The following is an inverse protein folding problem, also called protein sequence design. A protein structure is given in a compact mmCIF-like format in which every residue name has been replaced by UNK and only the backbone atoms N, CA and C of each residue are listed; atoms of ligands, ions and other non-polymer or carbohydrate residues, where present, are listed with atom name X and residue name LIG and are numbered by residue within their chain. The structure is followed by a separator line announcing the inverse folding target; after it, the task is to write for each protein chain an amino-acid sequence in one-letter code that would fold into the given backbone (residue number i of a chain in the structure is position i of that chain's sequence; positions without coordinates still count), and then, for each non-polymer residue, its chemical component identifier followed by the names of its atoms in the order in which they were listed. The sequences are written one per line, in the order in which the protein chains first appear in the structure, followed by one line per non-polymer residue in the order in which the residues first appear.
data_IF_980966291141
#
_entry.id   IF_980966291141
#
_cell.length_a   1.000
_cell.length_b   1.000
_cell.length_c   1.000
_cell.angle_alpha   90.00
_cell.angle_beta   90.00
_cell.angle_gamma   90.00
#
_symmetry.space_group_name_H-M   'P 1'
#
loop_
_entity.id
_entity.type
_entity.pdbx_description
1 polymer ?
#
# COMPACT_ATOMS: atom_id res chain seq x y z
N UNK A 1 -17.18 16.87 1.95
CA UNK A 1 -16.12 17.17 0.79
C UNK A 1 -14.66 16.78 0.99
N UNK A 2 -14.14 16.17 0.28
CA UNK A 2 -12.99 15.31 0.28
C UNK A 2 -12.30 15.70 -0.58
N UNK A 3 -11.02 16.75 -0.27
CA UNK A 3 -9.65 17.03 -0.76
C UNK A 3 -8.90 15.77 -1.10
N UNK A 4 -8.38 15.99 -2.40
CA UNK A 4 -7.49 15.32 -3.02
C UNK A 4 -6.29 15.79 -3.68
N UNK A 5 -4.94 16.03 -3.01
CA UNK A 5 -3.92 16.36 -3.66
C UNK A 5 -3.22 15.71 -4.66
N UNK A 6 -2.84 15.86 -5.75
CA UNK A 6 -2.54 15.20 -6.72
C UNK A 6 -3.38 13.77 -7.71
N UNK A 7 -4.69 14.41 -7.46
CA UNK A 7 -5.77 14.08 -8.13
C UNK A 7 -5.50 13.07 -9.65
N UNK A 8 -5.18 14.08 -10.44
CA UNK A 8 -4.91 13.84 -12.12
C UNK A 8 -3.46 13.18 -12.13
N UNK A 9 -2.37 12.93 -11.22
CA UNK A 9 -1.62 11.65 -11.15
C UNK A 9 -1.67 10.62 -11.52
N UNK A 10 -0.62 9.92 -12.26
CA UNK A 10 -1.26 8.23 -12.09
C UNK A 10 -1.82 7.36 -10.84
N UNK A 11 -1.67 7.49 -9.83
CA UNK A 11 -2.48 6.81 -8.96
C UNK A 11 -3.23 7.82 -8.20
N UNK A 12 -3.37 8.95 -8.35
CA UNK A 12 -4.67 9.86 -8.04
C UNK A 12 -5.99 9.41 -8.58
N UNK A 13 -5.84 9.61 -10.18
CA UNK A 13 -6.86 8.98 -11.05
C UNK A 13 -8.20 8.23 -10.89
N UNK A 14 -7.04 7.14 -9.88
CA UNK A 14 -7.90 5.36 -9.78
C UNK A 14 -8.08 6.16 -8.66
N UNK A 15 -7.49 6.29 -7.51
CA UNK A 15 -8.59 6.97 -6.38
C UNK A 15 -9.37 7.73 -6.12
N UNK A 16 -9.45 8.90 -6.87
CA UNK A 16 -10.40 10.17 -7.60
C UNK A 16 -11.93 9.07 -7.82
N UNK A 17 -11.54 8.71 -8.83
CA UNK A 17 -12.66 7.55 -9.81
C UNK A 17 -12.77 6.60 -8.54
N UNK A 18 -12.57 6.19 -8.18
CA UNK A 18 -12.98 4.96 -6.71
C UNK A 18 -13.97 5.69 -6.17
N UNK A 19 -13.65 6.96 -5.15
CA UNK A 19 -14.39 7.83 -4.22
C UNK A 19 -15.23 8.24 -4.90
N UNK A 20 -15.65 8.89 -6.47
CA UNK A 20 -16.51 8.91 -6.98
C UNK A 20 -17.88 7.98 -7.19
N UNK A 21 -17.35 6.43 -8.15
CA UNK A 21 -17.70 6.05 -7.89
C UNK A 21 -18.45 4.98 -6.87
N UNK A 22 -18.39 5.28 -5.52
CA UNK A 22 -18.62 5.13 -4.37
C UNK A 22 -19.13 5.65 -3.27
N UNK A 23 -19.17 7.46 -3.77
CA UNK A 23 -19.95 8.02 -2.36
C UNK A 23 -20.49 9.44 -3.66
N UNK A 24 -20.84 9.69 -2.25
CA UNK A 24 -21.53 11.33 -3.11
C UNK A 24 -21.07 12.81 -2.47
N UNK A 25 -19.92 12.08 -1.69
CA UNK A 25 -19.13 13.40 -1.35
C UNK A 25 -19.08 14.58 -2.91
N UNK A 26 -18.51 15.84 -2.46
CA UNK A 26 -18.18 16.84 -2.87
C UNK A 26 -16.34 16.50 -3.28
N UNK A 27 -16.03 16.89 -4.34
CA UNK A 27 -14.60 16.74 -4.21
C UNK A 27 -13.95 17.96 -4.83
N UNK A 28 -12.76 18.37 -3.85
CA UNK A 28 -11.80 19.52 -4.10
C UNK A 28 -10.60 18.72 -4.90
N UNK A 29 -10.24 19.17 -6.10
CA UNK A 29 -8.90 18.59 -6.64
C UNK A 29 -7.66 19.59 -6.84
N UNK A 30 -6.60 19.07 -5.93
CA UNK A 30 -5.33 20.40 -5.56
C UNK A 30 -4.35 19.67 -6.64
N UNK A 31 -3.62 20.24 -6.82
CA UNK A 31 -2.13 20.70 -7.54
C UNK A 31 -1.75 21.71 -7.94
N UNK A 32 -0.35 21.94 -8.01
CA UNK A 32 0.81 22.91 -8.27
C UNK A 32 0.57 23.28 -9.70
N UNK A 33 -0.28 22.77 -10.58
CA UNK A 33 -0.29 23.17 -12.00
C UNK A 33 -1.66 22.22 -12.85
N UNK A 34 -3.03 22.71 -12.32
CA UNK A 34 -4.07 22.47 -12.31
C UNK A 34 -4.08 22.56 -13.85
N UNK A 35 -4.04 23.52 -14.78
CA UNK A 35 -3.58 23.57 -16.43
C UNK A 35 -3.25 22.11 -16.97
N UNK A 36 -2.84 21.88 -16.20
CA UNK A 36 -1.46 20.66 -16.64
C UNK A 36 -2.89 19.60 -16.82
N UNK A 37 -3.82 19.44 -16.17
CA UNK A 37 -4.55 18.13 -15.82
C UNK A 37 -4.95 17.92 -17.46
N UNK A 38 -5.44 16.39 -17.89
CA UNK A 38 -6.11 15.91 -19.08
C UNK A 38 -7.30 17.01 -18.91
N UNK A 39 -7.65 17.09 -20.50
CA UNK A 39 -8.81 17.64 -20.80
C UNK A 39 -10.08 16.92 -20.37
N UNK A 40 -9.96 15.30 -20.71
CA UNK A 40 -10.80 14.25 -20.72
C UNK A 40 -11.40 14.50 -18.80
N UNK A 41 -10.57 14.31 -17.97
CA UNK A 41 -10.55 14.77 -16.50
C UNK A 41 -11.05 15.78 -15.98
N UNK A 42 -10.89 16.80 -16.48
CA UNK A 42 -12.10 18.20 -16.43
C UNK A 42 -13.15 17.88 -16.60
N UNK A 43 -13.28 17.30 -17.90
CA UNK A 43 -14.94 17.02 -18.26
C UNK A 43 -15.10 15.84 -17.79
N UNK A 44 -14.57 14.88 -17.26
CA UNK A 44 -14.99 13.84 -16.25
C UNK A 44 -15.32 14.27 -14.93
N UNK A 45 -14.50 15.14 -14.44
CA UNK A 45 -14.95 15.55 -12.82
C UNK A 45 -15.44 17.25 -13.21
N UNK A 46 -16.43 17.73 -14.24
CA UNK A 46 -16.94 19.14 -14.12
C UNK A 46 -17.54 19.29 -13.13
N UNK A 47 -18.09 18.78 -12.02
CA UNK A 47 -18.70 19.19 -10.66
C UNK A 47 -17.64 19.17 -9.54
N UNK A 48 -16.21 19.05 -9.64
CA UNK A 48 -15.37 18.97 -8.82
C UNK A 48 -14.57 20.56 -8.88
N UNK A 49 -14.16 21.39 -7.89
CA UNK A 49 -13.91 22.23 -7.34
C UNK A 49 -12.44 22.37 -7.47
N UNK A 50 -11.76 22.67 -8.76
CA UNK A 50 -9.99 22.58 -9.17
C UNK A 50 -9.77 23.57 -8.09
N UNK A 51 -8.45 23.60 -7.80
CA UNK A 51 -7.59 24.51 -6.37
C UNK A 51 -6.73 24.72 -7.20
N UNK A 52 -5.66 25.36 -7.29
CA UNK A 52 -4.34 25.43 -7.25
C UNK A 52 -3.53 25.48 -5.85
N UNK A 53 -2.75 24.38 -5.65
CA UNK A 53 -2.11 24.30 -4.49
C UNK A 53 -0.72 24.59 -4.07
N UNK A 54 0.14 25.40 -3.40
CA UNK A 54 1.85 25.00 -2.95
C UNK A 54 1.72 24.32 -1.62
N UNK A 55 1.81 23.48 -1.49
CA UNK A 55 2.23 22.75 -0.15
C UNK A 55 3.33 23.48 0.45
N UNK A 56 3.87 23.96 -0.08
CA UNK A 56 5.36 24.74 0.46
C UNK A 56 4.59 26.41 1.07
N UNK A 57 3.50 26.90 0.73
CA UNK A 57 3.23 27.75 1.24
C UNK A 57 1.75 27.07 2.29
N UNK A 58 2.05 27.62 3.52
CA UNK A 58 1.14 27.55 4.53
C UNK A 58 -0.30 27.78 4.27
N UNK A 59 -0.45 29.09 3.32
CA UNK A 59 -1.68 29.65 3.61
C UNK A 59 -2.34 28.90 2.24
N UNK A 60 -1.97 28.85 1.29
CA UNK A 60 -2.70 28.12 0.21
C UNK A 60 -2.80 26.82 0.89
N UNK A 61 -2.00 25.89 1.67
CA UNK A 61 -2.31 24.56 2.09
C UNK A 61 -3.47 24.37 2.64
N UNK A 62 -3.79 25.58 3.79
CA UNK A 62 -4.88 25.86 4.51
C UNK A 62 -5.84 26.16 3.95
N UNK A 63 -6.26 27.14 2.96
CA UNK A 63 -7.13 27.30 1.67
C UNK A 63 -7.74 26.18 1.08
N UNK A 64 -6.57 24.75 0.54
CA UNK A 64 -6.77 23.75 0.44
C UNK A 64 -7.97 22.83 1.47
N UNK A 65 -7.27 22.87 2.39
CA UNK A 65 -7.76 22.04 3.78
C UNK A 65 -9.48 22.53 4.24
N UNK A 66 -9.55 23.74 3.86
CA UNK A 66 -10.73 24.61 4.77
C UNK A 66 -12.08 23.74 4.18
N UNK A 67 -12.89 23.56 5.10
CA UNK A 67 -14.49 22.77 4.81
C UNK A 67 -13.92 21.19 3.77
N UNK A 68 -13.35 20.89 4.10
CA UNK A 68 -12.81 19.38 3.58
C UNK A 68 -12.85 18.56 5.10
N UNK A 69 -13.58 17.58 4.85
CA UNK A 69 -14.13 16.65 6.15
C UNK A 69 -12.48 15.59 6.00
N UNK A 70 -12.13 15.52 5.14
CA UNK A 70 -10.60 14.61 4.64
C UNK A 70 -9.96 14.88 3.86
N UNK A 71 -8.46 14.67 3.98
CA UNK A 71 -7.54 14.99 2.51
C UNK A 71 -6.77 13.86 2.39
N UNK A 72 -7.01 13.64 0.86
CA UNK A 72 -6.32 12.31 0.45
C UNK A 72 -5.03 12.95 0.12
N UNK A 73 -3.76 12.96 0.07
CA UNK A 73 -2.62 13.40 -0.36
C UNK A 73 -2.05 11.66 -1.19
N UNK A 74 -1.93 12.15 -2.69
CA UNK A 74 -1.52 11.47 -3.85
C UNK A 74 -0.37 12.19 -4.71
N UNK A 75 0.41 12.95 -3.88
CA UNK A 75 1.46 13.99 -4.34
C UNK A 75 2.51 13.46 -3.89
N UNK A 76 3.78 13.46 -4.14
CA UNK A 76 4.90 13.25 -3.85
C UNK A 76 5.39 14.65 -3.05
N UNK A 77 5.12 14.41 -1.94
CA UNK A 77 5.62 15.86 -0.82
C UNK A 77 6.98 15.53 -0.21
N UNK A 78 7.93 16.36 0.31
CA UNK A 78 9.06 16.06 0.98
C UNK A 78 8.60 16.25 2.59
N UNK A 79 9.86 15.84 3.02
CA UNK A 79 9.10 15.27 4.55
C UNK A 79 8.78 17.06 5.55
N UNK A 80 9.62 18.19 4.79
CA UNK A 80 9.11 19.07 5.77
C UNK A 80 7.98 19.61 4.86
N UNK A 81 6.91 19.90 3.69
CA UNK A 81 5.60 19.68 3.15
C UNK A 81 5.01 18.66 3.42
N UNK A 82 5.16 17.37 4.18
CA UNK A 82 4.21 16.60 4.79
C UNK A 82 3.83 17.02 6.18
N UNK A 83 5.16 17.20 6.80
CA UNK A 83 4.88 17.51 8.05
C UNK A 83 4.09 19.35 8.20
N UNK A 84 4.03 19.75 7.29
CA UNK A 84 3.12 21.18 7.17
C UNK A 84 1.61 20.72 6.95
N UNK A 85 1.89 20.18 6.00
CA UNK A 85 0.04 19.45 5.71
C UNK A 85 -0.51 18.82 7.13
N UNK A 86 0.17 18.42 8.34
CA UNK A 86 0.33 17.11 9.63
C UNK A 86 -0.57 18.43 10.46
N UNK A 87 0.74 19.75 10.29
CA UNK A 87 0.07 20.88 11.29
C UNK A 87 -0.71 21.33 11.44
N UNK A 88 -1.07 21.65 9.52
CA UNK A 88 -2.84 22.03 9.15
C UNK A 88 -3.94 21.15 9.57
N UNK A 89 -3.40 19.88 9.12
CA UNK A 89 -4.76 18.60 9.76
C UNK A 89 -4.83 19.00 11.21
N UNK A 90 -4.13 19.24 12.05
CA UNK A 90 -4.24 18.93 13.67
C UNK A 90 -4.67 20.27 13.95
N UNK A 91 -4.44 21.80 13.22
CA UNK A 91 -5.20 23.15 13.35
C UNK A 91 -6.86 22.68 13.41
N UNK A 92 -6.83 22.41 11.84
CA UNK A 92 -8.10 22.03 11.25
C UNK A 92 -8.99 21.18 11.57
N UNK A 93 -8.88 20.22 12.80
CA UNK A 93 -9.05 18.79 13.14
C UNK A 93 -9.86 18.31 11.53
N UNK A 94 -8.58 17.78 10.44
CA UNK A 94 -8.89 17.64 9.63
C UNK A 94 -8.51 16.22 9.28
N UNK A 95 -8.37 15.28 9.55
CA UNK A 95 -7.80 13.32 9.00
C UNK A 95 -6.98 13.62 7.61
N UNK A 96 -6.20 13.50 7.58
CA UNK A 96 -5.13 13.11 6.41
C UNK A 96 -4.47 12.02 6.20
N UNK A 97 -4.57 11.31 4.81
CA UNK A 97 -3.82 10.27 4.46
C UNK A 97 -3.02 10.69 3.43
N UNK A 98 -1.78 9.84 4.06
CA UNK A 98 -0.30 10.30 2.36
C UNK A 98 -0.63 9.09 2.18
N UNK A 99 -0.20 8.56 1.02
CA UNK A 99 0.54 7.48 0.21
C UNK A 99 1.91 7.24 0.40
N UNK A 100 2.56 8.17 0.84
CA UNK A 100 3.92 8.32 1.39
C UNK A 100 4.18 7.91 2.48
N UNK A 101 5.46 7.50 3.13
CA UNK A 101 5.99 7.64 4.52
C UNK A 101 6.55 8.12 4.63
N UNK A 102 7.39 9.45 4.21
CA UNK A 102 8.10 10.65 4.29
C UNK A 102 7.92 11.43 5.35
N UNK A 103 8.78 11.64 6.75
CA UNK A 103 8.69 11.88 7.60
C UNK A 103 8.02 11.00 8.75
N UNK A 104 7.39 10.39 8.50
CA UNK A 104 6.69 9.32 9.02
C UNK A 104 7.30 9.73 10.79
N UNK A 105 6.40 9.98 11.65
CA UNK A 105 7.17 9.70 13.41
C UNK A 105 5.43 9.08 14.09
N UNK A 106 5.26 8.14 14.55
CA UNK A 106 4.03 7.58 15.54
C UNK A 106 4.21 8.72 16.84
N UNK A 107 2.63 9.47 16.78
CA UNK A 107 2.59 10.14 17.85
C UNK A 107 0.97 10.15 18.46
N UNK A 108 0.48 10.65 19.16
CA UNK A 108 -1.09 11.11 19.07
C UNK A 108 -1.11 12.23 18.77
N UNK A 109 -2.42 12.46 18.40
CA UNK A 109 -2.71 13.29 17.53
C UNK A 109 -4.64 13.11 17.88
N UNK A 110 -5.28 14.67 18.04
CA UNK A 110 -6.10 14.49 17.64
C UNK A 110 -7.56 14.30 16.63
N UNK A 111 -6.59 14.15 15.75
CA UNK A 111 -6.75 13.45 14.27
C UNK A 111 -6.20 12.59 13.56
N UNK A 112 -7.03 11.71 12.82
CA UNK A 112 -6.35 10.79 12.07
C UNK A 112 -5.26 11.06 11.13
N UNK A 113 -3.79 10.77 11.22
CA UNK A 113 -2.56 11.41 10.30
C UNK A 113 -2.35 10.13 9.87
N UNK A 114 -2.68 9.39 8.40
CA UNK A 114 -2.57 7.77 7.97
C UNK A 114 -1.20 8.46 7.00
N UNK A 115 -0.15 7.58 7.40
CA UNK A 115 0.78 7.06 6.32
C UNK A 115 0.80 6.36 5.31
N UNK A 116 1.45 5.47 4.48
CA UNK A 116 1.26 4.60 3.43
C UNK A 116 0.02 3.85 3.40
N UNK A 117 -1.12 5.07 2.79
CA UNK A 117 -2.50 5.03 2.09
C UNK A 117 -2.62 4.17 1.22
N UNK A 118 -1.41 3.32 0.42
CA UNK A 118 -1.07 2.32 -0.57
C UNK A 118 -1.56 1.27 -0.30
N UNK A 119 -0.86 0.48 -1.93
CA UNK A 119 -0.97 -1.20 -1.45
C UNK A 119 0.21 -1.54 -1.18
N UNK A 120 1.60 -1.48 -1.00
CA UNK A 120 2.24 -1.55 -0.66
C UNK A 120 3.59 -0.17 0.01
N UNK A 121 3.44 0.47 1.10
CA UNK A 121 2.61 0.10 2.44
C UNK A 121 1.04 0.42 1.88
N UNK A 122 0.44 -0.34 2.92
CA UNK A 122 -1.09 0.11 3.10
C UNK A 122 -1.72 -1.59 3.00
N UNK A 123 -2.15 -2.19 2.29
CA UNK A 123 -2.99 -3.40 2.04
C UNK A 123 -1.82 -4.55 2.32
N UNK A 124 -0.80 -4.22 2.13
CA UNK A 124 0.23 -5.00 2.39
C UNK A 124 -0.03 -5.46 4.33
N UNK A 125 -0.05 -4.49 5.32
CA UNK A 125 -0.46 -4.61 6.67
C UNK A 125 -1.89 -4.51 6.31
N UNK A 126 -2.85 -4.30 5.80
CA UNK A 126 -4.49 -4.89 6.34
C UNK A 126 -4.73 -6.21 5.90
N UNK A 127 -4.02 -6.76 4.79
CA UNK A 127 -4.49 -8.09 4.65
C UNK A 127 -3.93 -9.09 5.65
N UNK A 128 -3.31 -8.89 6.35
CA UNK A 128 -3.11 -10.16 7.36
C UNK A 128 -3.99 -9.77 8.51
N UNK A 129 -4.16 -8.30 9.14
CA UNK A 129 -5.25 -8.11 9.89
C UNK A 129 -6.69 -8.79 9.28
N UNK A 130 -7.22 -8.77 8.49
CA UNK A 130 -8.39 -9.57 7.70
C UNK A 130 -8.07 -10.83 8.31
N UNK A 131 -6.91 -11.76 7.50
CA UNK A 131 -7.31 -13.05 7.32
C UNK A 131 -7.09 -13.48 8.72
N UNK A 132 -6.65 -12.43 10.34
CA UNK A 132 -6.22 -13.18 11.46
C UNK A 132 -7.66 -13.18 12.17
N UNK A 133 -8.46 -12.38 11.96
CA UNK A 133 -9.45 -12.62 12.23
C UNK A 133 -10.60 -14.02 12.15
N UNK A 134 -10.06 -14.89 11.12
CA UNK A 134 -10.24 -16.16 11.38
C UNK A 134 -9.96 -17.06 12.83
N UNK A 135 -8.78 -16.61 13.29
CA UNK A 135 -8.40 -16.76 14.54
C UNK A 135 -8.79 -16.52 16.20
N UNK A 136 -8.30 -17.33 16.96
CA UNK A 136 -8.44 -16.92 18.18
C UNK A 136 -6.89 -15.95 18.52
N UNK A 137 -5.90 -16.68 17.89
CA UNK A 137 -4.83 -16.41 18.06
C UNK A 137 -3.88 -17.20 16.74
N UNK A 138 -3.07 -16.27 16.39
CA UNK A 138 -2.21 -16.30 15.20
C UNK A 138 -0.48 -16.80 16.08
N UNK A 139 -0.12 -18.12 15.28
CA UNK A 139 1.23 -18.04 15.81
C UNK A 139 2.21 -17.88 14.92
N UNK A 140 1.72 -18.27 13.55
CA UNK A 140 2.83 -18.02 12.29
C UNK A 140 2.21 -17.37 11.09
N UNK A 141 2.92 -16.47 10.39
CA UNK A 141 2.79 -15.88 8.89
C UNK A 141 3.55 -15.89 7.96
N UNK A 142 3.02 -16.21 7.03
CA UNK A 142 4.10 -16.46 5.69
C UNK A 142 3.23 -15.82 4.84
N UNK A 143 3.73 -14.30 4.20
CA UNK A 143 3.22 -13.47 3.79
C UNK A 143 4.22 -13.10 1.85
N UNK A 144 3.34 -13.27 0.71
CA UNK A 144 4.22 -13.17 -0.20
C UNK A 144 3.23 -12.26 -0.79
N UNK A 145 3.99 -11.22 -1.58
CA UNK A 145 3.24 -9.82 -2.26
C UNK A 145 4.46 -9.31 -3.25
N UNK A 146 3.32 -9.01 -4.10
CA UNK A 146 4.15 -8.39 -5.35
C UNK A 146 3.26 -8.04 -6.32
N UNK A 147 4.19 -7.61 -7.26
CA UNK A 147 3.26 -7.27 -8.67
C UNK A 147 4.11 -7.36 -10.10
N UNK A 148 3.62 -7.08 -11.31
CA UNK A 148 4.24 -6.60 -12.35
C UNK A 148 3.20 -5.61 -13.03
N UNK A 149 3.91 -4.02 -13.02
CA UNK A 149 3.65 -2.98 -13.47
C UNK A 149 4.57 -2.19 -14.24
N UNK A 150 4.18 -1.32 -14.76
CA UNK A 150 5.02 -0.08 -15.43
C UNK A 150 5.66 1.11 -14.10
N UNK A 151 6.53 1.36 -13.80
CA UNK A 151 6.90 2.35 -13.01
C UNK A 151 6.82 3.55 -13.40
N UNK A 152 6.05 4.33 -12.86
CA UNK A 152 6.29 5.90 -13.19
C UNK A 152 7.67 6.53 -12.64
N UNK A 153 8.54 7.67 -13.04
CA UNK A 153 9.44 7.81 -12.51
C UNK A 153 9.29 8.13 -11.12
N UNK A 154 8.11 8.73 -10.15
CA UNK A 154 8.18 8.66 -8.79
C UNK A 154 7.75 7.05 -8.07
N UNK A 155 7.28 5.85 -8.63
CA UNK A 155 7.34 5.07 -8.32
C UNK A 155 8.57 4.00 -7.99
N UNK A 156 9.35 4.37 -9.21
CA UNK A 156 10.95 3.78 -9.16
C UNK A 156 11.67 4.50 -8.40
N UNK A 157 11.69 5.65 -8.07
CA UNK A 157 12.52 6.48 -6.93
C UNK A 157 12.28 5.89 -5.50
N UNK A 158 10.76 6.23 -5.55
CA UNK A 158 10.31 5.60 -3.75
C UNK A 158 10.74 4.11 -3.27
N UNK A 159 10.82 3.10 -5.36
CA UNK A 159 11.20 1.58 -4.47
C UNK A 159 12.70 1.51 -4.35
N UNK A 160 13.71 2.60 -5.22
CA UNK A 160 14.87 2.33 -4.80
C UNK A 160 15.14 3.10 -3.46
N UNK A 161 14.29 4.41 -3.00
CA UNK A 161 14.73 4.87 -1.28
C UNK A 161 14.44 3.62 -0.40
N UNK A 162 12.82 2.66 -1.24
CA UNK A 162 12.94 1.47 0.27
C UNK A 162 13.77 0.76 0.61
N UNK A 163 14.72 0.82 -0.27
CA UNK A 163 15.83 -0.52 -0.54
C UNK A 163 17.04 0.20 0.11
N UNK A 164 16.84 1.60 0.31
CA UNK A 164 18.44 1.42 0.97
C UNK A 164 17.97 2.49 2.08
N UNK A 165 16.99 2.58 2.35
CA UNK A 165 16.11 3.07 4.08
C UNK A 165 16.79 1.74 5.26
N UNK A 166 17.66 2.50 6.22
CA UNK A 166 17.68 2.00 7.32
C UNK A 166 16.71 1.11 7.99
N UNK A 167 15.75 1.63 7.80
CA UNK A 167 14.19 0.88 8.68
C UNK A 167 13.69 -0.06 7.84
N UNK A 168 14.46 -0.27 6.82
CA UNK A 168 13.69 -1.58 6.35
C UNK A 168 14.89 -2.31 5.85
N UNK A 169 14.58 -3.46 6.42
CA UNK A 169 15.11 -4.40 7.03
C UNK A 169 15.03 -6.05 5.70
N UNK A 170 16.49 -6.19 5.19
CA UNK A 170 16.49 -7.14 3.79
C UNK A 170 16.59 -8.12 4.48
N UNK A 171 16.37 -9.80 4.06
CA UNK A 171 17.06 -11.29 4.70
C UNK A 171 16.86 -11.38 5.82
N UNK A 172 16.19 -11.02 6.52
CA UNK A 172 14.99 -11.31 7.85
C UNK A 172 13.91 -11.56 8.18
N UNK A 173 13.57 -11.92 9.17
CA UNK A 173 12.32 -12.59 9.98
C UNK A 173 12.23 -12.34 11.40
N UNK A 174 10.81 -12.12 11.97
CA UNK A 174 10.21 -11.84 12.94
C UNK A 174 9.90 -13.39 13.68
N UNK A 175 10.75 -13.51 15.28
CA UNK A 175 10.18 -14.62 15.73
C UNK A 175 10.66 -14.28 17.29
N UNK A 176 9.43 -14.58 17.51
CA UNK A 176 9.18 -14.00 19.40
C UNK A 176 9.23 -12.99 20.13
N UNK A 177 9.80 -11.81 19.33
CA UNK A 177 9.59 -10.99 19.83
C UNK A 177 10.58 -10.45 19.29
N UNK A 178 11.76 -10.97 18.44
CA UNK A 178 13.07 -10.77 18.04
C UNK A 178 13.12 -10.64 16.73
N UNK A 179 14.26 -9.86 15.71
CA UNK A 179 14.09 -10.04 13.97
C UNK A 179 15.80 -10.31 13.90
N UNK A 180 15.46 -11.86 13.45
CA UNK A 180 16.59 -12.46 13.39
C UNK A 180 17.06 -12.52 11.40
N UNK A 181 18.10 -13.09 11.03
CA UNK A 181 18.74 -13.13 9.79
C UNK A 181 18.10 -14.72 9.44
N UNK A 182 17.53 -14.21 8.15
CA UNK A 182 16.52 -15.38 7.56
C UNK A 182 17.64 -15.77 6.25
N UNK A 183 18.04 -17.28 5.89
CA UNK A 183 18.04 -17.94 4.63
C UNK A 183 17.06 -18.87 4.06
N UNK A 184 17.07 -18.16 2.98
CA UNK A 184 15.93 -18.81 2.19
C UNK A 184 16.57 -20.49 1.80
N UNK A 185 15.66 -21.37 2.22
CA UNK A 185 15.74 -22.63 1.22
C UNK A 185 15.77 -22.91 0.01
N UNK A 186 16.40 -23.75 -0.66
CA UNK A 186 15.89 -24.68 -1.81
C UNK A 186 14.11 -24.72 -2.07
N UNK A 187 13.57 -25.26 -1.26
CA UNK A 187 12.02 -25.83 -0.61
C UNK A 187 11.27 -24.28 -0.40
N UNK A 188 11.67 -22.88 -0.23
CA UNK A 188 10.75 -22.00 0.31
C UNK A 188 9.32 -21.21 -0.95
N UNK A 189 9.35 -22.27 -2.17
CA UNK A 189 8.83 -22.10 -3.06
C UNK A 189 7.77 -23.09 -3.21
N UNK A 190 6.46 -22.87 -2.38
CA UNK A 190 5.59 -23.86 -2.51
C UNK A 190 4.86 -23.68 -3.81
N UNK A 191 4.42 -25.10 -4.10
CA UNK A 191 3.54 -25.33 -5.44
C UNK A 191 2.24 -23.74 -5.08
N UNK A 192 1.96 -23.65 -4.69
CA UNK A 192 0.46 -22.40 -4.32
C UNK A 192 1.32 -20.83 -5.05
N UNK A 193 2.65 -20.59 -4.46
CA UNK A 193 2.91 -19.51 -5.57
C UNK A 193 3.44 -19.78 -6.94
N UNK A 194 3.85 -20.95 -7.23
CA UNK A 194 4.26 -20.90 -8.99
C UNK A 194 2.86 -21.12 -9.27
N UNK A 195 1.56 -21.03 -9.37
CA UNK A 195 -0.02 -21.27 -9.66
C UNK A 195 -0.06 -19.79 -9.66
N UNK A 196 0.61 -19.03 -8.67
CA UNK A 196 -0.08 -17.57 -8.71
C UNK A 196 0.52 -16.78 -9.28
N UNK A 197 1.45 -16.90 -10.26
CA UNK A 197 2.27 -15.72 -11.06
C UNK A 197 3.70 -16.54 -11.48
N UNK A 198 3.76 -15.64 -12.16
CA UNK A 198 5.62 -16.28 -13.05
C UNK A 198 6.45 -15.43 -11.43
N UNK A 199 7.19 -15.71 -11.02
CA UNK A 199 8.36 -15.37 -9.88
C UNK A 199 9.50 -15.37 -10.77
N UNK A 200 10.29 -14.18 -10.81
CA UNK A 200 11.57 -14.26 -11.11
C UNK A 200 12.29 -14.40 -9.85
N UNK A 201 12.31 -13.25 -8.63
CA UNK A 201 13.04 -13.33 -7.93
C UNK A 201 12.14 -13.07 -6.70
N UNK A 202 12.42 -13.42 -5.24
CA UNK A 202 11.62 -13.45 -4.28
C UNK A 202 12.71 -12.87 -3.59
N UNK A 203 12.49 -12.24 -1.81
CA UNK A 203 13.31 -12.00 -0.90
C UNK A 203 12.98 -11.29 0.01
N UNK A 204 13.25 -11.75 1.34
CA UNK A 204 12.44 -11.45 2.58
C UNK A 204 12.97 -9.96 2.59
N UNK A 205 11.77 -9.28 3.12
CA UNK A 205 11.75 -7.66 3.32
C UNK A 205 11.14 -7.32 4.18
N UNK A 206 11.31 -6.99 5.52
CA UNK A 206 10.31 -6.34 6.94
C UNK A 206 10.59 -5.02 7.14
N UNK A 207 9.97 -3.95 6.61
CA UNK A 207 9.84 -3.32 6.84
C UNK A 207 8.97 -2.35 8.15
N UNK A 208 9.23 -1.13 8.49
CA UNK A 208 7.98 -0.72 9.83
C UNK A 208 6.54 -1.24 9.77
N UNK A 209 6.27 -1.37 8.62
CA UNK A 209 4.80 -1.88 8.86
C UNK A 209 4.42 -3.16 8.91
N UNK A 210 5.59 -4.03 8.36
CA UNK A 210 5.61 -5.75 8.82
C UNK A 210 5.30 -5.81 9.92
N UNK A 211 6.96 -5.13 11.10
CA UNK A 211 6.52 -5.31 12.24
C UNK A 211 6.04 -4.26 13.30
N UNK A 212 4.99 -3.40 12.38
CA UNK A 212 3.84 -2.75 13.52
C UNK A 212 2.76 -3.94 13.39
N UNK A 213 2.30 -4.48 12.24
CA UNK A 213 1.56 -5.80 12.04
C UNK A 213 1.86 -6.95 13.02
N UNK A 214 2.84 -7.35 12.70
CA UNK A 214 3.24 -8.70 13.29
C UNK A 214 3.09 -8.57 15.01
N UNK A 215 3.52 -6.86 15.63
CA UNK A 215 3.55 -6.63 16.67
C UNK A 215 1.91 -6.74 17.54
N UNK A 216 1.06 -6.04 16.25
CA UNK A 216 0.05 -5.80 17.07
C UNK A 216 -1.20 -7.21 17.14
N UNK A 217 -0.46 -8.05 16.14
CA UNK A 217 -1.46 -9.38 15.87
C UNK A 217 -0.52 -10.25 17.41
N UNK A 218 0.30 -10.05 17.88
CA UNK A 218 0.84 -10.60 19.06
C UNK A 218 1.27 -11.87 18.45
N UNK A 219 2.06 -12.05 17.25
CA UNK A 219 2.56 -13.56 16.32
C UNK A 219 3.60 -13.62 16.79
N UNK A 220 3.86 -15.35 17.01
CA UNK A 220 5.62 -15.58 17.57
C UNK A 220 6.54 -15.73 16.41
N UNK A 221 5.82 -16.23 15.17
CA UNK A 221 6.56 -16.36 13.81
C UNK A 221 5.86 -15.06 12.56
N UNK A 222 6.67 -14.32 12.20
CA UNK A 222 6.24 -13.95 10.53
C UNK A 222 7.30 -13.77 9.51
N UNK A 223 6.92 -14.05 8.45
CA UNK A 223 8.19 -13.85 7.40
C UNK A 223 7.20 -13.14 6.14
N UNK A 224 7.78 -12.09 6.00
CA UNK A 224 7.43 -11.23 4.24
C UNK A 224 8.08 -11.18 3.45
N UNK A 225 7.33 -11.74 2.48
CA UNK A 225 8.36 -11.70 1.39
C UNK A 225 7.88 -10.88 0.21
N UNK A 226 8.82 -9.71 -0.61
CA UNK A 226 8.75 -9.43 -1.76
C UNK A 226 8.83 -10.67 -3.03
N UNK A 227 8.35 -10.38 -3.92
CA UNK A 227 8.23 -10.63 -4.78
C UNK A 227 7.84 -9.65 -5.98
N UNK A 228 8.99 -10.47 -7.30
CA UNK A 228 9.32 -9.19 -8.91
C UNK A 228 9.08 -10.15 -9.94
N UNK A 229 8.66 -10.30 -10.53
CA UNK A 229 7.73 -10.84 -11.50
C UNK A 229 8.79 -9.83 -13.07
N UNK A 230 9.37 -9.02 -12.91
CA UNK A 230 10.20 -8.33 -14.20
C UNK A 230 11.78 -8.51 -14.34
N UNK A 231 11.96 -9.76 -15.03
CA UNK A 231 13.87 -10.06 -15.62
C UNK A 231 14.28 -8.75 -15.72
N UNK A 232 14.08 -8.12 -16.50
CA UNK A 232 14.99 -6.59 -16.63
C UNK A 232 15.42 -6.15 -15.25
N UNK A 233 13.97 -5.73 -15.08
CA UNK A 233 13.95 -4.90 -13.75
C UNK A 233 14.89 -5.44 -12.57
N UNK A 234 15.19 -6.53 -12.43
CA UNK A 234 15.98 -7.05 -11.63
C UNK A 234 17.04 -7.19 -11.83
N UNK A 235 17.59 -7.07 -12.75
CA UNK A 235 18.75 -6.78 -13.91
C UNK A 235 18.98 -5.11 -13.13
N UNK A 236 18.55 -4.21 -13.37
CA UNK A 236 18.66 -3.44 -13.19
C UNK A 236 18.96 -2.83 -11.65
N UNK A 237 17.94 -3.61 -10.78
CA UNK A 237 17.71 -3.78 -9.28
C UNK A 237 19.54 -4.09 -9.05
N UNK A 238 19.66 -5.27 -9.40
CA UNK A 238 21.03 -6.57 -9.29
C UNK A 238 22.57 -5.19 -9.25
N UNK A 239 22.39 -4.44 -10.56
CA UNK A 239 23.48 -3.39 -10.87
C UNK A 239 23.51 -2.08 -9.81
N UNK A 240 22.40 -1.80 -9.74
CA UNK A 240 21.93 -0.50 -9.12
C UNK A 240 22.35 -0.06 -7.87
N UNK A 241 22.49 -1.60 -7.16
CA UNK A 241 22.81 -1.64 -5.32
C UNK A 241 24.27 -0.95 -5.48
N UNK A 242 25.56 -1.30 -6.46
CA UNK A 242 26.24 -0.78 -6.24
C UNK A 242 26.84 0.92 -6.86
N UNK A 243 25.95 0.87 -7.79
CA UNK A 243 25.70 2.25 -8.41
C UNK A 243 25.07 3.61 -8.28
N UNK A 244 23.67 3.08 -7.55
CA UNK A 244 22.43 4.64 -7.41
C UNK A 244 23.04 5.45 -7.14
N UNK A 245 23.91 5.45 -6.06
CA UNK A 245 24.57 6.69 -5.37
C UNK A 245 25.36 7.89 -6.35
N UNK A 246 25.67 7.51 -7.47
CA UNK A 246 27.00 8.09 -8.07
C UNK A 246 25.47 8.60 -9.73
N UNK A 247 24.76 8.15 -9.50
CA UNK A 247 23.72 8.53 -10.61
C UNK A 247 22.52 7.97 -10.02
N UNK A 248 21.93 8.59 -9.40
CA UNK A 248 20.35 8.56 -9.10
C UNK A 248 19.42 8.52 -10.27
N UNK A 249 19.08 9.64 -11.00
CA UNK A 249 18.18 9.81 -11.74
C UNK A 249 18.70 8.95 -13.14
N UNK A 250 19.69 8.24 -13.76
CA UNK A 250 19.88 7.81 -14.91
C UNK A 250 19.38 6.46 -14.21
N UNK A 251 19.45 5.73 -13.12
CA UNK A 251 19.18 4.39 -12.36
C UNK A 251 17.62 4.22 -12.39
N UNK A 252 16.97 5.16 -12.11
CA UNK A 252 15.46 5.49 -12.00
C UNK A 252 14.80 5.37 -13.29
N UNK A 253 15.61 6.24 -14.51
CA UNK A 253 14.72 6.30 -16.13
C UNK A 253 15.31 4.89 -16.55
N UNK A 254 16.45 3.86 -16.17
CA UNK A 254 17.04 2.45 -16.79
C UNK A 254 15.32 1.67 -16.04
N UNK A 255 15.42 2.02 -14.60
CA UNK A 255 13.87 1.22 -14.25
C UNK A 255 12.89 1.08 -14.44
N UNK A 256 12.27 2.65 -14.93
CA UNK A 256 11.04 3.06 -15.72
C UNK A 256 11.42 2.27 -17.03
N UNK A 257 11.94 2.41 -17.94
CA UNK A 257 12.51 1.81 -19.10
C UNK A 257 12.32 0.02 -19.05
N UNK A 258 13.02 -0.52 -17.74
CA UNK A 258 13.17 -1.73 -17.75
C UNK A 258 11.45 -2.36 -17.31
N UNK A 259 11.20 -1.87 -16.81
CA UNK A 259 9.45 -2.27 -16.33
C UNK A 259 8.78 -1.83 -17.50
N UNK A 260 8.83 -0.79 -18.43
CA UNK A 260 8.05 -0.89 -19.68
C UNK A 260 7.65 -1.81 -20.77
N UNK A 261 8.92 -2.43 -20.59
CA UNK A 261 9.53 -3.69 -21.21
C UNK A 261 9.17 -4.91 -21.10
N UNK A 262 8.99 -5.33 -19.33
CA UNK A 262 8.74 -6.03 -18.88
C UNK A 262 7.27 -6.30 -18.59
N UNK A 263 6.64 -5.39 -19.32
CA UNK A 263 5.27 -5.23 -19.07
C UNK A 263 4.60 -5.34 -20.09
N UNK A 264 5.38 -5.04 -21.59
CA UNK A 264 4.74 -4.87 -22.75
C UNK A 264 3.81 -6.05 -22.97
N UNK A 265 2.47 -5.99 -23.47
CA UNK A 265 1.89 -7.19 -24.07
C UNK A 265 1.32 -8.40 -22.83
N UNK A 266 1.87 -8.08 -21.78
CA UNK A 266 1.19 -8.40 -20.27
C UNK A 266 0.56 -7.45 -19.51
N UNK A 267 -0.80 -8.15 -19.16
CA UNK A 267 -1.65 -7.48 -18.22
C UNK A 267 -0.66 -7.51 -16.97
N UNK A 268 -0.72 -6.15 -16.67
CA UNK A 268 -0.38 -5.67 -14.76
C UNK A 268 -0.93 -5.80 -13.95
N UNK A 269 -0.57 -6.42 -12.78
CA UNK A 269 -1.19 -7.31 -12.00
C UNK A 269 -0.75 -6.76 -10.65
N UNK A 270 -1.28 -7.24 -9.32
CA UNK A 270 -0.63 -6.98 -8.45
C UNK A 270 -1.33 -8.65 -7.40
N UNK A 271 -0.78 -8.99 -6.49
CA UNK A 271 -0.74 -10.55 -5.47
C UNK A 271 -0.48 -9.89 -4.48
N UNK A 272 -1.46 -11.11 -3.59
CA UNK A 272 -1.21 -11.43 -2.28
C UNK A 272 -1.01 -12.78 -1.93
N UNK A 273 -0.31 -13.75 -1.39
CA UNK A 273 -0.16 -14.24 -0.63
C UNK A 273 -0.21 -14.81 1.02
N UNK A 274 -1.41 -15.11 1.52
CA UNK A 274 -1.06 -14.63 2.82
C UNK A 274 -1.73 -16.09 3.30
N UNK A 275 -0.62 -16.76 4.22
CA UNK A 275 -1.04 -18.55 4.94
C UNK A 275 -0.43 -18.04 6.36
N UNK A 276 -1.47 -18.40 7.11
CA UNK A 276 -1.52 -18.06 8.56
C UNK A 276 -1.84 -19.63 9.60
N UNK A 277 -1.11 -19.73 10.24
CA UNK A 277 -1.42 -20.65 11.00
C UNK A 277 -1.78 -20.39 12.70
N UNK A 278 -2.59 -21.38 13.15
CA UNK A 278 -2.87 -20.59 14.59
C UNK A 278 -4.14 -21.42 15.26
N UNK A 279 -4.63 -20.97 16.29
CA UNK A 279 -5.84 -21.69 17.06
C UNK A 279 -7.46 -20.53 16.52
N UNK A 280 -8.02 -21.76 16.89
CA UNK A 280 -9.55 -21.31 16.20
C UNK A 280 -10.71 -22.50 17.09
N UNK A 281 -11.13 -21.46 17.88
CA UNK A 281 -12.20 -22.55 18.98
C UNK A 281 -10.91 -24.03 19.65
N UNK A 282 -9.85 -23.32 20.05
CA UNK A 282 -9.21 -24.19 21.21
C UNK A 282 -8.59 -25.89 20.24
N UNK A 283 -8.74 -25.63 18.44
CA UNK A 283 -8.37 -26.37 17.70
C UNK A 283 -7.00 -25.68 16.61
N UNK A 284 -6.13 -26.57 16.38
CA UNK A 284 -5.58 -25.94 15.31
C UNK A 284 -6.22 -25.30 14.25
N UNK A 285 -5.65 -24.24 13.30
CA UNK A 285 -6.41 -23.80 12.40
C UNK A 285 -5.26 -23.13 11.40
N UNK A 286 -5.33 -23.72 9.92
CA UNK A 286 -4.78 -23.19 8.78
C UNK A 286 -5.78 -22.53 7.63
N UNK A 287 -5.26 -21.09 7.39
CA UNK A 287 -5.44 -20.43 6.70
C UNK A 287 -5.07 -19.49 5.47
N UNK A 288 -5.83 -20.07 4.41
CA UNK A 288 -4.77 -19.18 3.13
C UNK A 288 -5.63 -18.42 2.32
N UNK A 289 -5.58 -17.01 2.39
CA UNK A 289 -5.84 -16.04 1.97
C UNK A 289 -4.87 -15.57 0.30
N UNK A 290 -6.26 -15.17 -0.95
CA UNK A 290 -5.42 -15.12 -2.09
C UNK A 290 -6.05 -13.82 -2.90
N UNK A 291 -4.94 -12.71 -2.71
CA UNK A 291 -5.65 -11.60 -3.67
C UNK A 291 -4.82 -11.38 -5.38
N UNK A 292 -5.66 -11.40 -6.50
CA UNK A 292 -5.35 -10.48 -6.92
C UNK A 292 -6.41 -8.97 -7.55
N UNK A 293 -5.26 -8.36 -8.27
CA UNK A 293 -5.74 -7.05 -8.31
C UNK A 293 -5.62 -6.58 -9.48
N UNK A 294 -5.43 -5.17 -9.91
CA UNK A 294 -4.89 -4.51 -10.92
C UNK A 294 -3.54 -4.01 -11.00
N UNK A 295 -2.81 -3.76 -12.33
CA UNK A 295 -1.50 -3.14 -11.80
C UNK A 295 -0.99 -2.02 -10.64
N UNK A 296 0.10 -1.97 -10.34
CA UNK A 296 0.58 -1.51 -8.92
C UNK A 296 0.21 0.01 -8.68
N UNK A 297 0.04 0.55 -10.00
CA UNK A 297 -0.38 2.30 -9.60
C UNK A 297 -2.12 2.49 -9.16
N UNK A 298 -2.95 1.66 -10.37
CA UNK A 298 -3.95 1.66 -10.16
C UNK A 298 -4.65 0.70 -8.58
N UNK A 299 -4.05 0.24 -8.40
CA UNK A 299 -3.94 -0.86 -6.91
C UNK A 299 -3.98 0.05 -5.72
N UNK A 300 -2.57 1.14 -5.79
CA UNK A 300 -2.76 1.73 -4.99
C UNK A 300 -3.75 3.05 -4.32
N UNK A 301 -4.33 3.26 -5.98
CA UNK A 301 -5.26 4.25 -5.93
C UNK A 301 -6.60 4.00 -5.43
N UNK A 302 -7.08 2.51 -5.80
CA UNK A 302 -8.11 2.24 -5.61
C UNK A 302 -8.02 1.59 -4.12
N UNK A 303 -7.17 1.36 -3.37
CA UNK A 303 -6.96 1.11 -1.84
C UNK A 303 -6.87 2.51 -0.98
N UNK A 304 -6.08 3.69 -1.72
CA UNK A 304 -6.14 4.86 -1.11
C UNK A 304 -7.36 5.24 -0.44
N UNK A 305 -8.32 5.06 -2.07
CA UNK A 305 -9.97 5.34 -2.54
C UNK A 305 -10.52 4.72 -1.33
N UNK A 306 -10.59 3.65 -0.96
CA UNK A 306 -11.36 2.97 0.03
C UNK A 306 -11.15 3.49 1.29
N UNK A 307 -9.71 3.48 1.69
CA UNK A 307 -8.95 3.82 3.08
C UNK A 307 -9.72 5.38 3.09
N UNK A 308 -9.61 6.11 2.10
CA UNK A 308 -10.70 6.94 2.31
C UNK A 308 -11.52 7.69 2.89
N UNK A 309 -12.40 6.67 1.65
CA UNK A 309 -13.69 6.19 2.47
C UNK A 309 -14.29 5.62 3.75
N UNK A 310 -13.72 4.78 4.12
CA UNK A 310 -13.45 4.30 5.25
C UNK A 310 -13.24 5.56 6.68
N UNK A 311 -12.14 5.74 6.93
CA UNK A 311 -11.59 6.95 7.26
C UNK A 311 -12.64 8.14 7.42
N UNK A 312 -13.02 8.85 6.15
CA UNK A 312 -14.34 9.51 6.16
C UNK A 312 -15.37 9.39 7.19
N UNK A 313 -15.82 7.79 7.29
CA UNK A 313 -16.72 7.58 7.76
C UNK A 313 -16.46 7.23 9.64
N UNK A 314 -15.33 6.68 10.23
CA UNK A 314 -14.31 6.53 11.26
C UNK A 314 -14.88 8.21 12.14
N UNK A 315 -15.07 8.51 13.31
CA UNK A 315 -14.85 9.58 13.93
C UNK A 315 -14.23 9.69 15.04
N UNK A 316 -13.63 8.54 15.31
CA UNK A 316 -12.79 8.38 16.16
C UNK A 316 -11.04 8.65 15.59
N UNK A 317 -10.17 9.73 16.45
CA UNK A 317 -9.02 9.89 15.81
C UNK A 317 -8.19 8.54 16.31
N UNK A 318 -7.08 8.20 15.51
CA UNK A 318 -6.19 6.80 15.83
C UNK A 318 -4.88 7.43 16.25
N UNK A 319 -4.83 8.96 16.08
CA UNK A 319 -3.39 9.30 16.11
C UNK A 319 -2.66 9.53 14.68
N UNK A 320 -1.48 9.61 14.63
CA UNK A 320 -0.45 9.77 13.53
C UNK A 320 0.00 7.87 13.40
N UNK A 321 -0.80 7.26 12.58
CA UNK A 321 -0.16 5.77 12.40
C UNK A 321 0.18 5.47 10.79
N UNK A 322 0.75 4.31 10.99
CA UNK A 322 1.36 3.39 9.27
C UNK A 322 -0.72 3.48 9.14
N UNK A 323 -1.00 2.86 7.69
CA UNK A 323 -2.48 2.66 7.58
C UNK A 323 -2.65 0.59 7.82
N UNK A 324 -1.70 -0.13 7.60
CA UNK A 324 -1.38 -0.98 8.29
C UNK A 324 -1.67 -0.94 9.78
N UNK A 325 -1.88 -0.51 10.62
CA UNK A 325 -1.49 -0.16 11.43
C UNK A 325 -3.36 -0.22 12.42
N UNK A 326 -4.18 0.47 11.02
CA UNK A 326 -5.42 0.95 11.69
C UNK A 326 -6.20 -0.42 11.86
N UNK A 327 -7.21 -0.02 12.99
CA UNK A 327 -8.50 -1.38 12.69
C UNK A 327 -9.14 -1.51 11.76
N UNK A 328 -9.37 -0.23 10.48
CA UNK A 328 -10.07 -0.87 9.20
C UNK A 328 -9.64 -1.54 8.00
N UNK A 329 -9.18 -2.36 8.70
CA UNK A 329 -8.99 -3.62 7.40
C UNK A 329 -10.11 -3.87 7.19
N UNK A 330 -11.05 -4.55 7.57
CA UNK A 330 -12.20 -5.43 7.49
C UNK A 330 -13.21 -4.49 6.28
N UNK A 331 -13.77 -3.08 7.13
CA UNK A 331 -14.51 -2.24 6.08
C UNK A 331 -13.48 -1.80 4.46
N UNK A 332 -12.23 -2.04 4.99
CA UNK A 332 -11.25 -1.05 4.05
C UNK A 332 -11.34 -2.56 2.72
N UNK A 333 -10.88 -3.84 2.83
CA UNK A 333 -10.70 -5.03 1.96
C UNK A 333 -11.95 -5.16 1.90
N UNK A 334 -13.24 -5.88 2.53
CA UNK A 334 -14.90 -5.63 2.26
C UNK A 334 -15.55 -4.34 0.93
N UNK A 335 -14.54 -3.13 0.90
CA UNK A 335 -15.11 -2.13 0.19
C UNK A 335 -14.61 -2.13 -1.65
N UNK A 336 -13.15 -2.75 -1.26
CA UNK A 336 -12.46 -3.22 -1.87
C UNK A 336 -12.99 -4.06 -3.00
N UNK A 337 -13.25 -5.60 -2.45
CA UNK A 337 -14.49 -6.37 -2.96
C UNK A 337 -15.27 -6.20 -3.62
N UNK A 338 -16.34 -5.53 -2.76
CA UNK A 338 -17.54 -4.95 -3.58
C UNK A 338 -17.79 -4.20 -4.40
N UNK A 339 -16.53 -3.02 -4.75
CA UNK A 339 -16.69 -1.86 -5.13
C UNK A 339 -15.13 -2.06 -6.75
N UNK A 340 -14.45 -3.31 -6.73
CA UNK A 340 -13.20 -2.98 -7.32
C UNK A 340 -13.38 -4.37 -8.34
N UNK A 341 -14.12 -4.43 -9.22
CA UNK A 341 -14.33 -5.89 -10.19
C UNK A 341 -12.65 -6.41 -10.45
N UNK A 342 -12.02 -5.95 -10.61
CA UNK A 342 -10.73 -6.63 -11.00
C UNK A 342 -9.90 -6.79 -9.00
N UNK A 343 -10.32 -6.54 -7.85
CA UNK A 343 -9.86 -7.16 -6.91
C UNK A 343 -10.73 -8.52 -6.57
N UNK A 344 -9.82 -9.41 -6.63
CA UNK A 344 -10.34 -11.21 -6.18
C UNK A 344 -9.79 -11.33 -5.02
N UNK A 345 -10.96 -12.34 -4.05
CA UNK A 345 -9.87 -12.55 -2.36
C UNK A 345 -11.00 -13.68 -2.46
N UNK A 346 -9.75 -14.69 -1.97
CA UNK A 346 -10.64 -15.80 -1.69
C UNK A 346 -9.51 -16.72 -0.41
N UNK A 347 -10.57 -16.88 0.46
CA UNK A 347 -9.81 -17.60 1.40
C UNK A 347 -10.34 -19.16 1.36
N UNK A 348 -9.64 -20.00 1.76
CA UNK A 348 -9.32 -21.39 1.95
C UNK A 348 -9.18 -21.49 3.73
N UNK A 349 -9.97 -22.70 3.52
CA UNK A 349 -9.33 -23.69 5.02
C UNK A 349 -8.18 -24.56 4.46
N UNK A 350 -6.83 -24.58 5.28
CA UNK A 350 -6.17 -25.52 4.59
C UNK A 350 -6.51 -27.28 5.07
N UNK A 351 -6.89 -26.97 6.41
CA UNK A 351 -6.62 -28.31 7.23
C UNK A 351 -8.22 -29.13 6.75
N UNK A 352 -9.06 -28.58 6.58
CA UNK A 352 -10.70 -29.23 6.00
C UNK A 352 -10.13 -30.03 4.30
N UNK A 353 -9.34 -29.27 3.14
CA UNK A 353 -8.93 -30.02 2.18
C UNK A 353 -7.79 -30.89 2.20
N UNK A 354 -7.12 -31.57 3.23
CA UNK A 354 -6.41 -32.61 2.79
C UNK A 354 -7.43 -34.00 3.46
N UNK A 355 -8.58 -33.86 4.12
CA UNK A 355 -9.33 -34.98 3.89
C UNK A 355 -10.08 -35.43 3.07
N UNK A 356 -10.17 -34.34 2.21
CA UNK A 356 -11.36 -34.33 0.90
C UNK A 356 -10.21 -35.49 -0.40
N UNK A 357 -8.92 -35.63 -0.13
CA UNK A 357 -8.47 -35.64 -1.02
C UNK A 357 -7.56 -37.68 -0.58
N UNK A 358 -7.95 -38.12 0.65
CA UNK A 358 -7.84 -39.37 0.79
C UNK A 358 -8.94 -40.45 0.86
N UNK A 359 -9.98 -40.29 -0.28
CA UNK A 359 -11.12 -41.46 -0.90
C UNK A 359 -10.88 -41.92 -2.09
#
# INVERSE_FOLDING_TARGET
MIGILGAYGAVGIWATRFIRNNSNYRLRIGGRNIEKAPSELRAEWSDAEWTKVDVSNKESAEQFMDGCEIILDCAKLSEAQTALMDEIAEAKSTPVLHLGIEGFKRKESSVSIVYGAGCIPGLSGLIPQYLAQKFDHVHSLEFFYGGLGAFSYTAANDFIDSLHNDNNRTMVYWKKGEILPFEPSSNDFSEDLKSVITINKMFPFFDGEAEAVTRKLNMDEARFQMCLSGQRMIEIMNSARHQYKQNLDETIKKLCTASKLDTFGIKENTFYLCVMEGVKNNAPAKFKLTIHGLGPSPMTGVSAGAATLCFAKEKKSCGTILLGESDLATPIIESLIANQPEFSCEIKDMLTTEIEGEI
#
